data_IF_178918582501
#
_entry.id   IF_178918582501
#
_cell.length_a   1.000
_cell.length_b   1.000
_cell.length_c   1.000
_cell.angle_alpha   90.00
_cell.angle_beta   90.00
_cell.angle_gamma   90.00
#
_symmetry.space_group_name_H-M   'P 1'
#
loop_
_entity.id
_entity.type
_entity.pdbx_description
1 polymer ?
#
# COMPACT_ATOMS: atom_id res chain seq x y z
N UNK A 1 9.01 4.62 -20.89
CA UNK A 1 8.15 4.16 -21.84
C UNK A 1 8.54 3.49 -22.73
N UNK A 2 10.21 2.68 -23.01
CA UNK A 2 10.76 1.20 -23.94
C UNK A 2 10.23 0.22 -23.25
N UNK A 3 10.99 0.28 -21.84
CA UNK A 3 10.52 -0.78 -21.05
C UNK A 3 9.10 -1.70 -20.89
N UNK A 4 7.95 -0.67 -20.79
CA UNK A 4 6.26 -1.19 -20.73
C UNK A 4 6.23 -1.35 -21.99
N UNK A 5 6.60 -0.78 -23.38
CA UNK A 5 6.63 -1.31 -24.17
C UNK A 5 7.62 -2.94 -25.29
N UNK A 6 8.14 -3.24 -24.25
CA UNK A 6 8.77 -4.62 -24.32
C UNK A 6 7.96 -5.48 -23.70
N UNK A 7 7.84 -5.68 -22.02
CA UNK A 7 6.79 -6.02 -21.32
C UNK A 7 5.71 -6.68 -22.16
N UNK A 8 4.80 -5.06 -22.23
CA UNK A 8 3.76 -5.84 -23.62
C UNK A 8 4.04 -6.60 -24.46
N UNK A 9 5.13 -6.09 -25.21
CA UNK A 9 5.03 -7.21 -26.31
C UNK A 9 5.62 -8.80 -26.18
N UNK A 10 5.83 -8.81 -25.33
CA UNK A 10 6.29 -9.83 -24.70
C UNK A 10 4.75 -10.89 -24.54
N UNK A 11 4.53 -10.51 -23.66
CA UNK A 11 3.56 -11.04 -23.19
C UNK A 11 2.12 -11.59 -24.39
N UNK A 12 2.03 -10.32 -25.33
CA UNK A 12 1.23 -10.56 -26.48
C UNK A 12 1.70 -11.69 -27.39
N UNK A 13 3.16 -11.99 -27.40
CA UNK A 13 3.96 -12.81 -28.57
C UNK A 13 3.74 -14.15 -27.82
N UNK A 14 3.74 -13.98 -26.67
CA UNK A 14 3.45 -15.45 -25.64
C UNK A 14 1.82 -16.21 -25.71
N UNK A 15 1.15 -15.11 -25.39
CA UNK A 15 -0.12 -15.61 -25.11
C UNK A 15 -0.24 -16.30 -27.34
N UNK A 16 0.04 -15.16 -27.86
CA UNK A 16 -0.35 -15.66 -29.30
C UNK A 16 0.14 -17.07 -29.71
N UNK A 17 1.49 -17.43 -29.20
CA UNK A 17 2.16 -18.65 -29.69
C UNK A 17 1.68 -19.71 -28.40
N UNK A 18 1.55 -19.48 -27.60
CA UNK A 18 0.69 -20.44 -27.18
C UNK A 18 -0.88 -20.83 -27.72
N UNK A 19 -1.48 -19.64 -28.08
CA UNK A 19 -2.75 -19.83 -28.96
C UNK A 19 -2.89 -20.94 -29.89
N UNK A 20 -1.67 -20.58 -30.82
CA UNK A 20 -1.49 -20.50 -32.01
C UNK A 20 -0.92 -22.42 -31.86
N UNK A 21 0.06 -22.52 -30.69
CA UNK A 21 0.44 -23.92 -30.58
C UNK A 21 -0.63 -24.77 -29.72
N UNK A 22 -1.25 -24.16 -29.31
CA UNK A 22 -2.69 -25.86 -28.69
C UNK A 22 -3.68 -25.71 -30.06
N UNK A 23 -3.91 -25.01 -31.21
CA UNK A 23 -4.76 -24.99 -32.21
C UNK A 23 -4.02 -26.20 -33.07
N UNK A 24 -2.66 -25.81 -33.25
CA UNK A 24 -1.97 -26.32 -33.95
C UNK A 24 -2.03 -28.08 -33.47
N UNK A 25 -1.70 -28.36 -32.35
CA UNK A 25 -1.73 -29.38 -31.79
C UNK A 25 -2.97 -30.25 -31.35
N UNK A 26 -4.33 -29.61 -31.41
CA UNK A 26 -5.40 -30.02 -31.16
C UNK A 26 -5.75 -30.68 -33.06
N UNK A 27 -5.39 -30.06 -33.37
CA UNK A 27 -5.68 -30.11 -35.23
C UNK A 27 -4.92 -31.43 -35.85
N UNK A 28 -3.66 -32.00 -35.05
CA UNK A 28 -2.88 -33.37 -35.22
C UNK A 28 -3.36 -34.35 -34.34
N UNK A 29 -3.78 -35.59 -34.41
CA UNK A 29 -3.78 -36.48 -33.40
C UNK A 29 -3.00 -37.25 -32.96
N UNK A 30 -1.77 -37.27 -33.70
CA UNK A 30 -0.63 -38.02 -32.67
C UNK A 30 0.06 -37.27 -31.79
N UNK A 31 -0.02 -36.34 -31.55
CA UNK A 31 0.08 -34.93 -30.41
C UNK A 31 -0.07 -35.34 -28.96
N UNK A 32 -1.00 -36.10 -28.97
CA UNK A 32 -1.63 -36.53 -27.60
C UNK A 32 -0.32 -37.21 -26.84
N UNK A 33 0.60 -38.39 -27.36
CA UNK A 33 1.68 -38.95 -26.47
C UNK A 33 2.69 -38.02 -26.24
N UNK A 34 2.53 -37.07 -27.15
CA UNK A 34 3.54 -36.01 -26.57
C UNK A 34 3.31 -35.12 -25.33
N UNK A 35 1.90 -34.98 -25.77
CA UNK A 35 1.38 -33.93 -24.86
C UNK A 35 1.49 -34.68 -23.22
N UNK A 36 0.99 -35.83 -23.55
CA UNK A 36 0.96 -37.30 -21.82
C UNK A 36 2.66 -36.96 -21.51
N UNK A 37 3.23 -36.82 -21.95
CA UNK A 37 4.86 -37.07 -21.84
C UNK A 37 5.29 -35.11 -21.53
N UNK A 38 5.10 -34.37 -21.56
CA UNK A 38 5.07 -32.97 -20.83
C UNK A 38 4.23 -32.59 -19.60
N UNK A 39 2.90 -33.46 -19.26
CA UNK A 39 2.19 -33.03 -18.32
C UNK A 39 2.98 -33.05 -17.33
N UNK A 40 3.48 -34.62 -16.97
CA UNK A 40 4.10 -33.81 -15.96
C UNK A 40 5.10 -33.06 -15.68
N UNK A 41 6.00 -32.72 -16.21
CA UNK A 41 7.43 -31.29 -16.61
C UNK A 41 6.19 -30.18 -16.24
N UNK A 42 5.07 -30.05 -16.87
CA UNK A 42 4.19 -28.93 -16.28
C UNK A 42 3.86 -28.97 -15.13
N UNK A 43 2.89 -29.78 -14.77
CA UNK A 43 2.70 -30.25 -12.84
C UNK A 43 3.88 -29.73 -11.89
N UNK A 44 5.16 -30.33 -11.93
CA UNK A 44 6.44 -30.01 -11.61
C UNK A 44 6.30 -28.50 -11.03
N UNK A 45 6.35 -27.58 -12.49
CA UNK A 45 6.62 -26.45 -12.73
C UNK A 45 5.80 -25.48 -12.01
N UNK A 46 4.71 -26.29 -11.71
CA UNK A 46 3.44 -25.43 -11.09
C UNK A 46 3.63 -26.10 -9.69
N UNK A 47 4.04 -26.84 -9.45
CA UNK A 47 4.28 -27.02 -7.58
C UNK A 47 5.25 -26.13 -7.44
N UNK A 48 6.39 -26.35 -8.20
CA UNK A 48 7.98 -25.18 -7.54
C UNK A 48 7.31 -23.90 -7.93
N UNK A 49 6.47 -23.47 -8.63
CA UNK A 49 6.07 -21.87 -8.90
C UNK A 49 4.69 -21.97 -7.07
N UNK A 50 4.49 -22.94 -7.37
CA UNK A 50 3.41 -22.88 -6.23
C UNK A 50 4.00 -22.30 -4.73
N UNK A 51 5.01 -23.51 -4.43
CA UNK A 51 6.24 -23.11 -3.30
C UNK A 51 6.92 -22.33 -2.88
N UNK A 52 7.31 -21.44 -4.61
CA UNK A 52 7.62 -20.56 -4.52
C UNK A 52 6.89 -19.29 -4.18
N UNK A 53 5.77 -19.05 -4.38
CA UNK A 53 4.41 -17.74 -4.01
C UNK A 53 3.78 -18.15 -2.82
N UNK A 54 3.89 -19.16 -2.67
CA UNK A 54 4.05 -19.68 -0.73
C UNK A 54 4.97 -19.46 0.18
N UNK A 55 6.29 -19.21 -0.63
CA UNK A 55 7.25 -18.93 0.03
C UNK A 55 8.00 -17.40 -0.10
N UNK A 56 7.06 -16.82 -0.75
CA UNK A 56 7.25 -15.51 -1.47
C UNK A 56 6.29 -14.97 -0.45
N UNK A 57 5.05 -14.99 -0.31
CA UNK A 57 4.22 -14.65 0.92
C UNK A 57 4.80 -15.01 2.38
N UNK A 58 5.71 -15.63 2.66
CA UNK A 58 6.34 -16.12 3.74
C UNK A 58 7.63 -15.20 3.84
N UNK A 59 8.30 -14.79 2.43
CA UNK A 59 9.06 -13.60 3.02
C UNK A 59 9.00 -12.25 2.93
N UNK A 60 7.35 -11.99 3.22
CA UNK A 60 7.12 -10.97 3.68
C UNK A 60 7.56 -11.42 5.38
N UNK A 61 8.87 -10.99 5.80
CA UNK A 61 9.19 -11.10 7.17
C UNK A 61 8.85 -10.16 8.13
N UNK A 62 7.77 -9.98 7.93
CA UNK A 62 7.00 -9.66 8.73
C UNK A 62 7.43 -10.07 10.28
N UNK A 63 8.20 -9.76 11.44
CA UNK A 63 8.36 -10.49 12.76
C UNK A 63 6.92 -10.71 13.84
N UNK A 64 6.53 -12.28 13.78
CA UNK A 64 5.68 -12.50 14.26
C UNK A 64 6.00 -12.32 15.29
N UNK A 65 4.88 -11.65 15.61
CA UNK A 65 4.58 -10.56 17.17
C UNK A 65 3.51 -11.89 17.54
N UNK A 66 3.78 -13.05 18.30
CA UNK A 66 3.15 -13.60 19.11
C UNK A 66 1.82 -13.27 19.46
N UNK A 67 0.71 -13.76 18.90
CA UNK A 67 -0.74 -13.72 19.18
C UNK A 67 -0.58 -13.46 20.91
N UNK A 68 -0.68 -12.64 21.89
CA UNK A 68 -0.82 -12.73 23.22
C UNK A 68 -2.23 -12.43 23.26
N UNK A 69 -3.24 -13.32 23.81
CA UNK A 69 -4.88 -13.03 23.85
C UNK A 69 -5.14 -11.74 24.03
N UNK A 70 -5.75 -10.99 23.39
CA UNK A 70 -7.29 -9.76 23.49
C UNK A 70 -7.38 -10.52 24.60
N UNK A 71 -7.07 -9.91 25.94
CA UNK A 71 -7.51 -8.94 26.98
C UNK A 71 -7.23 -7.46 26.68
N UNK A 72 -8.72 -7.06 27.10
CA UNK A 72 -8.86 -5.58 26.93
C UNK A 72 -8.29 -4.95 27.54
N UNK A 73 -6.94 -4.49 27.35
CA UNK A 73 -6.14 -3.57 27.84
C UNK A 73 -6.23 -2.31 26.82
N UNK A 74 -7.48 -1.28 27.36
CA UNK A 74 -6.58 0.21 26.95
C UNK A 74 -5.40 0.69 26.54
N UNK A 75 -5.21 0.64 24.98
CA UNK A 75 -3.68 1.30 25.01
C UNK A 75 -3.87 2.76 25.82
N UNK A 76 -2.89 2.60 26.96
CA UNK A 76 -2.50 3.95 27.43
C UNK A 76 -1.18 4.63 26.80
N UNK A 77 -1.63 6.00 26.23
CA UNK A 77 -1.08 6.74 25.32
C UNK A 77 0.41 6.95 26.15
N UNK A 78 1.29 6.06 27.04
CA UNK A 78 2.47 6.04 27.36
C UNK A 78 3.87 5.38 26.67
N UNK A 79 3.50 4.38 25.59
CA UNK A 79 3.98 3.37 25.33
C UNK A 79 4.86 3.86 23.59
N UNK A 80 4.39 5.06 23.33
CA UNK A 80 5.00 5.47 22.45
C UNK A 80 6.72 5.93 22.54
N UNK A 81 7.56 5.28 22.32
CA UNK A 81 9.08 5.29 22.45
C UNK A 81 9.24 6.83 22.63
N UNK A 82 10.00 7.48 23.42
CA UNK A 82 10.28 9.20 23.43
C UNK A 82 11.94 8.90 22.67
N UNK A 83 11.39 9.22 21.32
CA UNK A 83 12.77 10.10 20.69
C UNK A 83 14.01 9.79 21.26
N UNK A 84 14.86 9.30 20.40
CA UNK A 84 16.38 9.12 21.32
C UNK A 84 16.94 10.90 21.81
N UNK A 85 16.79 11.41 22.68
CA UNK A 85 17.43 12.49 23.18
C UNK A 85 18.94 12.46 23.64
N UNK A 86 19.04 11.21 23.53
CA UNK A 86 20.53 10.55 24.14
C UNK A 86 21.41 10.33 23.43
N UNK A 87 21.69 11.12 22.44
CA UNK A 87 22.84 11.33 21.38
C UNK A 87 23.36 12.63 21.95
N UNK A 88 25.13 12.57 21.84
CA UNK A 88 25.70 13.10 22.07
C UNK A 88 25.50 14.82 21.18
N UNK A 89 25.16 15.65 21.41
CA UNK A 89 24.93 17.07 20.88
C UNK A 89 23.58 17.61 20.91
N UNK A 90 22.72 17.06 21.74
CA UNK A 90 21.53 18.06 22.57
C UNK A 90 21.68 18.18 23.93
N UNK A 91 22.20 19.75 23.74
CA UNK A 91 22.13 20.49 25.49
C UNK A 91 20.80 20.64 25.96
N UNK A 92 19.89 20.68 25.59
CA UNK A 92 18.87 21.25 26.34
C UNK A 92 17.23 19.95 26.00
N UNK A 93 16.71 19.47 26.92
CA UNK A 93 15.28 19.37 26.59
C UNK A 93 14.56 20.04 25.83
N UNK A 94 14.22 21.39 25.92
CA UNK A 94 13.47 22.03 25.34
C UNK A 94 13.47 22.32 23.65
N UNK A 95 14.56 21.68 23.48
CA UNK A 95 14.47 21.45 21.64
C UNK A 95 14.10 20.14 21.02
N UNK A 96 13.48 19.17 22.29
CA UNK A 96 13.15 17.63 21.70
C UNK A 96 12.12 18.14 21.20
N UNK A 97 11.90 17.95 19.81
CA UNK A 97 10.63 18.16 19.39
C UNK A 97 10.40 16.74 18.92
N UNK A 98 10.34 15.91 19.45
CA UNK A 98 9.81 14.10 19.09
C UNK A 98 8.16 13.76 18.42
N UNK A 99 7.36 14.53 18.72
CA UNK A 99 6.15 14.84 18.40
C UNK A 99 5.96 15.28 16.98
N UNK A 100 6.93 16.22 16.87
CA UNK A 100 6.82 16.79 15.57
C UNK A 100 7.77 16.51 14.44
N UNK A 101 8.67 15.75 15.18
CA UNK A 101 9.40 14.79 13.99
C UNK A 101 8.45 13.58 13.17
N UNK A 102 7.38 13.17 14.24
CA UNK A 102 6.31 12.46 13.58
C UNK A 102 5.85 12.68 12.69
N UNK A 103 5.25 13.65 12.91
CA UNK A 103 4.46 14.59 12.44
C UNK A 103 4.69 15.55 10.90
N UNK A 104 6.32 15.68 11.34
CA UNK A 104 7.01 16.64 9.73
C UNK A 104 7.51 15.06 8.70
N UNK A 105 7.86 13.89 8.87
CA UNK A 105 7.75 13.08 8.54
C UNK A 105 6.64 12.50 7.64
N UNK A 106 5.60 13.00 8.30
CA UNK A 106 4.17 12.29 7.54
C UNK A 106 3.87 13.35 6.48
N UNK A 107 4.06 14.65 7.03
CA UNK A 107 3.46 15.98 6.56
C UNK A 107 4.60 16.10 5.16
N UNK A 108 6.05 15.73 5.24
CA UNK A 108 6.86 15.55 4.19
C UNK A 108 6.57 14.99 2.94
N UNK A 109 6.19 13.73 3.12
CA UNK A 109 5.81 12.69 2.39
C UNK A 109 4.95 12.99 1.60
N UNK A 110 5.26 13.00 0.14
CA UNK A 110 4.81 13.62 -1.47
C UNK A 110 3.25 12.89 -1.22
N UNK A 111 2.26 13.70 -1.44
CA UNK A 111 0.87 13.84 -1.64
C UNK A 111 0.37 13.69 -0.34
N UNK A 112 1.31 13.89 0.93
CA UNK A 112 0.20 13.39 2.04
C UNK A 112 -0.77 14.85 2.14
N UNK A 113 -0.54 16.00 2.13
CA UNK A 113 -1.51 17.31 2.07
C UNK A 113 -2.40 17.09 1.35
N UNK A 114 -2.09 16.53 0.12
CA UNK A 114 -3.24 16.85 -1.00
C UNK A 114 -4.42 15.28 -0.76
N UNK A 115 -3.49 14.30 -0.24
CA UNK A 115 -4.61 13.17 0.04
C UNK A 115 -5.60 13.87 1.46
N UNK A 116 -5.20 14.75 2.56
CA UNK A 116 -5.85 15.16 3.68
C UNK A 116 -7.02 16.23 2.90
N UNK A 117 -6.20 17.02 1.92
CA UNK A 117 -7.52 17.77 1.36
C UNK A 117 -8.15 17.33 0.60
N UNK A 118 -8.32 16.53 -0.11
CA UNK A 118 -8.96 15.87 -0.96
C UNK A 118 -10.58 14.89 -0.67
N UNK A 119 -9.49 14.54 0.79
CA UNK A 119 -10.70 13.97 1.80
C UNK A 119 -11.52 14.84 2.70
N UNK A 120 -11.18 16.07 3.68
CA UNK A 120 -11.62 16.88 3.86
C UNK A 120 -12.92 17.68 3.65
N UNK A 121 -12.29 17.94 1.85
CA UNK A 121 -13.53 18.58 1.31
C UNK A 121 -14.78 17.33 0.78
N UNK A 122 -15.08 16.30 1.10
CA UNK A 122 -15.63 15.23 0.79
C UNK A 122 -16.84 15.08 2.11
N UNK A 123 -15.68 15.09 3.28
CA UNK A 123 -16.20 14.44 4.22
C UNK A 123 -15.62 13.18 4.58
N UNK A 124 -16.09 12.08 3.58
CA UNK A 124 -15.55 10.63 3.70
C UNK A 124 -15.25 10.56 2.29
N UNK A 125 -14.16 9.92 2.23
CA UNK A 125 -13.63 9.48 0.69
C UNK A 125 -13.06 8.09 0.44
N UNK A 126 -13.45 7.56 -0.62
CA UNK A 126 -13.16 5.89 -0.87
C UNK A 126 -11.72 5.93 -1.72
N UNK A 127 -11.27 4.61 -1.78
CA UNK A 127 -9.89 4.88 -2.08
C UNK A 127 -9.82 5.49 -3.68
N UNK A 128 -10.66 5.03 -4.69
CA UNK A 128 -10.79 5.47 -5.86
C UNK A 128 -10.98 6.99 -5.89
N UNK A 129 -11.69 7.09 -5.24
CA UNK A 129 -12.35 8.96 -5.65
C UNK A 129 -11.28 9.99 -4.75
N UNK A 130 -10.39 8.60 -3.81
CA UNK A 130 -8.83 9.78 -3.75
C UNK A 130 -7.74 9.64 -4.88
N UNK A 131 -7.62 8.43 -5.10
CA UNK A 131 -7.03 7.99 -6.56
C UNK A 131 -7.45 8.84 -7.83
N UNK A 132 -8.85 9.40 -8.03
CA UNK A 132 -8.78 10.03 -9.22
C UNK A 132 -8.74 11.40 -8.74
N UNK A 133 -8.65 12.43 -7.53
CA UNK A 133 -8.10 13.30 -7.28
C UNK A 133 -6.74 13.67 -7.51
N UNK A 134 -5.34 12.24 -7.73
CA UNK A 134 -4.25 12.28 -7.67
C UNK A 134 -3.86 11.52 -8.61
N UNK A 135 -3.70 11.86 -10.00
CA UNK A 135 -3.34 10.91 -11.11
C UNK A 135 -2.05 10.86 -11.33
N UNK A 136 -0.76 11.71 -10.96
CA UNK A 136 0.49 11.25 -10.65
C UNK A 136 0.46 10.77 -9.39
N UNK A 137 -0.24 10.10 -8.96
CA UNK A 137 0.23 9.13 -7.96
C UNK A 137 -0.30 7.54 -7.80
N UNK A 138 1.15 7.19 -7.86
CA UNK A 138 0.77 5.38 -8.10
C UNK A 138 0.31 4.90 -6.90
N UNK A 139 -0.67 3.82 -7.60
CA UNK A 139 -1.93 2.85 -6.32
C UNK A 139 -0.84 2.49 -5.40
N UNK A 140 0.79 2.25 -5.36
CA UNK A 140 1.47 2.05 -3.58
C UNK A 140 1.86 3.02 -2.97
N UNK A 141 2.10 4.34 -3.88
CA UNK A 141 2.39 5.36 -3.39
C UNK A 141 1.58 6.08 -2.30
N UNK A 142 -0.06 5.84 -2.87
CA UNK A 142 -1.16 6.18 -2.55
C UNK A 142 -1.53 5.38 -1.37
N UNK A 143 -1.30 3.78 -1.42
CA UNK A 143 -1.84 2.84 -0.47
C UNK A 143 -0.54 3.54 0.71
N UNK A 144 0.68 3.43 0.44
CA UNK A 144 1.61 3.24 1.65
C UNK A 144 1.16 5.04 2.40
N UNK A 145 1.05 6.12 1.35
CA UNK A 145 0.94 7.43 2.28
C UNK A 145 -0.65 7.49 2.77
N UNK A 146 -1.43 6.62 2.59
CA UNK A 146 -2.50 5.79 3.72
C UNK A 146 -2.65 5.41 4.93
N UNK A 147 -1.36 4.44 4.85
CA UNK A 147 -1.32 4.26 6.06
C UNK A 147 -0.31 4.48 6.75
N UNK A 148 0.41 5.41 6.11
CA UNK A 148 1.33 6.24 7.03
C UNK A 148 0.42 7.38 8.15
N UNK A 149 -0.96 7.84 7.20
CA UNK A 149 -1.64 8.60 7.66
C UNK A 149 -1.91 8.53 8.85
N UNK A 150 -3.08 6.58 8.63
CA UNK A 150 -3.02 6.19 9.38
C UNK A 150 -2.40 5.76 10.99
N UNK A 151 -1.55 4.83 10.55
CA UNK A 151 -0.49 4.94 11.28
C UNK A 151 -0.14 6.07 11.93
N UNK A 152 -0.25 7.18 11.94
CA UNK A 152 -0.37 8.59 12.96
C UNK A 152 -1.49 9.10 12.96
N UNK A 153 -2.39 8.52 13.37
CA UNK A 153 -3.60 8.85 13.45
C UNK A 153 -4.53 9.97 13.08
N UNK A 154 -4.04 10.30 12.02
CA UNK A 154 -4.65 11.33 11.43
C UNK A 154 -6.05 11.35 10.20
N UNK A 155 -5.82 10.34 10.01
CA UNK A 155 -6.89 9.46 9.44
C UNK A 155 -7.29 8.27 10.04
N UNK A 156 -9.08 7.56 9.60
CA UNK A 156 -9.56 6.36 10.23
C UNK A 156 -9.90 5.96 9.49
N UNK A 157 -9.92 4.62 8.79
CA UNK A 157 -10.74 3.92 8.21
C UNK A 157 -12.14 3.13 8.88
N UNK A 158 -13.08 3.48 8.00
CA UNK A 158 -14.37 3.09 8.02
C UNK A 158 -14.62 1.50 7.54
N UNK A 159 -15.07 0.64 7.55
CA UNK A 159 -15.62 -0.15 6.95
C UNK A 159 -16.99 0.27 6.78
N UNK A 160 -17.77 0.27 5.91
CA UNK A 160 -18.98 0.67 5.07
C UNK A 160 -19.83 -0.47 5.00
N UNK A 161 -20.81 -1.02 6.01
CA UNK A 161 -21.47 -2.39 5.76
C UNK A 161 -22.68 -2.49 4.83
N UNK A 162 -21.98 -2.86 3.99
CA UNK A 162 -23.64 -3.24 2.73
C UNK A 162 -22.89 -3.07 1.60
N UNK A 163 -22.50 -4.00 1.06
CA UNK A 163 -22.48 -4.42 -0.37
C UNK A 163 -21.12 -4.95 -0.98
N UNK A 164 -21.47 -5.69 -2.22
CA UNK A 164 -20.28 -6.56 -3.27
C UNK A 164 -18.94 -5.66 -3.02
N UNK A 165 -17.64 -5.84 -2.68
CA UNK A 165 -16.77 -4.84 -3.03
C UNK A 165 -15.64 -4.58 -1.62
N UNK A 166 -15.04 -4.11 -2.01
CA UNK A 166 -13.69 -3.57 -0.82
C UNK A 166 -13.87 -1.96 -0.38
N UNK A 167 -15.28 -2.53 0.63
CA UNK A 167 -16.07 -1.25 1.16
C UNK A 167 -15.31 -0.34 2.14
N UNK A 168 -13.77 0.54 1.91
CA UNK A 168 -13.51 0.70 3.03
C UNK A 168 -13.46 2.39 2.79
N UNK A 169 -14.16 3.21 3.69
CA UNK A 169 -14.42 4.84 3.58
C UNK A 169 -13.22 4.92 4.74
N UNK A 170 -12.24 6.33 4.05
CA UNK A 170 -11.53 6.93 4.80
C UNK A 170 -12.07 8.23 5.16
N UNK A 171 -11.87 8.90 6.62
CA UNK A 171 -12.57 9.93 6.61
C UNK A 171 -11.00 10.57 8.17
N UNK A 172 -10.82 11.68 7.98
CA UNK A 172 -10.22 12.57 8.69
C UNK A 172 -10.66 12.05 10.41
N UNK A 173 -9.20 12.56 10.97
CA UNK A 173 -9.79 12.30 12.24
C UNK A 173 -10.08 13.71 12.52
N UNK A 174 -9.73 14.26 13.96
CA UNK A 174 -10.73 15.72 14.58
C UNK A 174 -9.20 16.11 14.34
N UNK A 175 -8.04 15.49 14.86
CA UNK A 175 -6.42 16.08 14.74
C UNK A 175 -6.08 15.97 13.42
N UNK A 176 -6.51 15.46 12.42
CA UNK A 176 -6.10 15.47 11.05
C UNK A 176 -6.64 16.72 10.32
N UNK A 177 -8.40 17.10 10.86
CA UNK A 177 -8.56 18.39 10.38
C UNK A 177 -8.12 19.57 10.48
N UNK A 178 -7.79 19.66 12.36
CA UNK A 178 -7.21 20.80 13.31
C UNK A 178 -6.12 20.60 12.13
N UNK A 179 -4.82 20.17 12.23
CA UNK A 179 -3.86 20.51 11.31
C UNK A 179 -3.56 20.50 10.12
N UNK A 180 -5.34 20.32 9.23
CA UNK A 180 -4.97 20.38 7.83
C UNK A 180 -5.23 21.92 7.97
N UNK A 181 -6.33 22.37 8.44
CA UNK A 181 -6.39 23.68 8.88
C UNK A 181 -5.21 24.88 9.05
N UNK A 182 -4.50 24.67 9.76
CA UNK A 182 -3.54 25.12 10.44
C UNK A 182 -1.95 25.20 9.52
N UNK A 183 -2.19 24.01 8.48
CA UNK A 183 -1.32 24.14 7.77
C UNK A 183 -1.97 24.58 6.19
N UNK A 184 -2.87 24.65 6.03
CA UNK A 184 -3.61 25.80 5.18
C UNK A 184 -3.18 27.24 5.13
N UNK A 185 -3.34 27.38 6.09
CA UNK A 185 -3.45 29.04 6.81
C UNK A 185 -1.68 28.97 6.66
N UNK A 186 -0.81 28.38 7.10
CA UNK A 186 0.52 28.74 6.79
C UNK A 186 0.93 28.66 5.20
N UNK A 187 0.00 28.01 4.44
CA UNK A 187 0.37 27.86 2.85
C UNK A 187 -0.06 28.84 2.15
N UNK A 188 -1.27 29.49 2.30
CA UNK A 188 -1.54 30.56 2.28
C UNK A 188 -1.10 31.93 2.68
N UNK A 189 -0.02 31.57 3.77
CA UNK A 189 0.79 32.88 3.91
C UNK A 189 2.38 32.46 2.45
N UNK A 190 2.88 31.67 2.75
CA UNK A 190 3.55 31.32 2.03
C UNK A 190 3.68 31.20 0.37
N UNK A 191 2.74 31.48 -0.12
CA UNK A 191 2.17 31.29 -1.66
C UNK A 191 1.85 32.74 -1.89
N UNK A 192 2.44 33.49 -2.38
CA UNK A 192 2.20 34.98 -2.78
C UNK A 192 1.16 35.19 -4.02
#
# INVERSE_FOLDING_TARGET
MLALLLFARATAVSMAAVSAGLGYALARGPVARRLARMVPALGTASLVFGVWYALDASTDDRPRLTRRPLASERIPSRDLPPCGCSGPGFADPATCYCGVEDILRVIRRRYSLAVMSAIHGRGTARYNEIAAALPQASSSTLAETLHALEAARLLVRHDLDGGAGPHTAYVLTPSGVKLLSRLRLLLDEVQP
#
